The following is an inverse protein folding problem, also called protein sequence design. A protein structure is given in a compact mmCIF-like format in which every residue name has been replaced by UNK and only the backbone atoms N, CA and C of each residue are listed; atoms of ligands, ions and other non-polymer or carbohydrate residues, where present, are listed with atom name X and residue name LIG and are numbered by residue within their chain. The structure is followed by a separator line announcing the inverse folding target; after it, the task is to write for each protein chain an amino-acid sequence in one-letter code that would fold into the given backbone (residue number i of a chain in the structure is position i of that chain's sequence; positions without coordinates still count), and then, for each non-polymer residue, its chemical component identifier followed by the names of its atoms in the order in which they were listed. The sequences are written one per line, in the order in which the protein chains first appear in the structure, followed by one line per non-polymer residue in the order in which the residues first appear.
data_IF_771550753453
#
_entry.id   IF_771550753453
#
_cell.length_a   1.000
_cell.length_b   1.000
_cell.length_c   1.000
_cell.angle_alpha   90.00
_cell.angle_beta   90.00
_cell.angle_gamma   90.00
#
_symmetry.space_group_name_H-M   'P 1'
#
loop_
_entity.id
_entity.type
_entity.pdbx_description
1 polymer ?
#
# COMPACT_ATOMS: atom_id res chain seq x y z
N UNK A 1 8.89 -6.53 27.52
CA UNK A 1 7.56 -6.42 26.59
C UNK A 1 6.72 -5.56 27.73
N UNK A 2 6.09 -4.35 26.54
CA UNK A 2 5.44 -3.09 27.09
C UNK A 2 3.79 -3.55 27.38
N UNK A 3 3.97 -2.78 28.96
CA UNK A 3 2.40 -3.69 29.63
C UNK A 3 1.38 -3.82 28.78
N UNK A 4 1.09 -2.45 27.77
CA UNK A 4 -0.30 -2.17 27.23
C UNK A 4 0.15 -2.93 26.15
N UNK A 5 0.90 -3.80 25.03
CA UNK A 5 1.02 -4.63 23.95
C UNK A 5 0.42 -6.02 24.30
N UNK A 6 0.72 -6.46 26.12
CA UNK A 6 0.49 -7.90 26.67
C UNK A 6 -1.48 -7.29 27.42
N UNK A 7 -1.70 -6.24 27.13
CA UNK A 7 -3.38 -6.30 27.32
C UNK A 7 -4.02 -6.48 26.56
N UNK A 8 -3.84 -5.64 25.00
CA UNK A 8 -4.23 -6.00 23.91
C UNK A 8 -3.80 -7.02 23.10
N UNK A 9 -3.31 -8.69 24.28
CA UNK A 9 -2.93 -9.64 23.34
C UNK A 9 -1.84 -10.14 22.40
N UNK A 10 -0.98 -9.19 22.82
CA UNK A 10 0.45 -9.53 21.71
C UNK A 10 1.71 -10.72 22.22
N UNK A 11 1.90 -11.41 21.54
CA UNK A 11 1.89 -11.37 20.26
C UNK A 11 1.01 -11.99 19.65
N UNK A 12 0.13 -12.88 20.54
CA UNK A 12 -0.51 -13.99 20.07
C UNK A 12 -2.01 -13.40 18.99
N UNK A 13 -2.17 -11.91 19.16
CA UNK A 13 -3.05 -11.16 18.77
C UNK A 13 -3.02 -11.07 17.23
N UNK A 14 -1.36 -11.16 16.40
CA UNK A 14 -1.19 -11.03 15.09
C UNK A 14 -1.41 -12.70 14.16
N UNK A 15 -1.28 -13.66 15.13
CA UNK A 15 -2.01 -14.62 14.28
C UNK A 15 -3.46 -14.60 14.36
N UNK A 16 -4.26 -14.08 14.42
CA UNK A 16 -5.65 -14.17 14.45
C UNK A 16 -5.69 -12.92 13.54
N UNK A 17 -6.02 -13.09 12.42
CA UNK A 17 -6.40 -11.66 11.12
C UNK A 17 -7.76 -11.52 11.48
N UNK A 18 -9.03 -12.59 11.92
CA UNK A 18 -10.20 -12.01 12.20
C UNK A 18 -10.17 -10.81 13.50
N UNK A 19 -9.59 -11.09 14.57
CA UNK A 19 -9.45 -10.26 15.73
C UNK A 19 -8.59 -8.74 15.11
N UNK A 20 -7.90 -9.57 14.09
CA UNK A 20 -7.10 -8.08 14.09
C UNK A 20 -7.69 -7.10 13.21
N UNK A 21 -8.69 -7.44 12.04
CA UNK A 21 -9.61 -6.85 11.46
C UNK A 21 -10.93 -6.08 12.29
N UNK A 22 -10.91 -6.49 13.72
CA UNK A 22 -12.31 -6.12 14.69
C UNK A 22 -11.50 -4.92 15.72
N UNK A 23 -10.26 -4.59 15.91
CA UNK A 23 -9.52 -3.28 16.34
C UNK A 23 -10.34 -2.47 16.76
N UNK A 24 -10.50 -2.08 17.38
CA UNK A 24 -11.61 -0.47 17.43
C UNK A 24 -10.04 0.82 17.36
N UNK A 25 -10.72 1.68 17.03
CA UNK A 25 -9.94 2.92 16.31
C UNK A 25 -9.51 3.35 17.94
N UNK A 26 -10.05 3.33 18.84
CA UNK A 26 -9.17 3.64 20.30
C UNK A 26 -8.21 2.70 20.48
N UNK A 27 -8.32 0.98 19.87
CA UNK A 27 -7.44 0.51 20.06
C UNK A 27 -5.97 0.93 19.20
N UNK A 28 -6.52 1.36 17.87
CA UNK A 28 -5.14 1.84 16.59
C UNK A 28 -4.31 2.90 17.39
N UNK A 29 -5.09 3.47 17.39
CA UNK A 29 -5.05 5.04 18.32
C UNK A 29 -3.61 4.70 19.71
N UNK A 30 -4.31 3.36 20.39
CA UNK A 30 -2.97 2.79 21.55
C UNK A 30 -2.34 2.78 20.70
N UNK A 31 -1.73 1.67 19.98
CA UNK A 31 -0.83 0.89 19.26
C UNK A 31 0.39 2.21 19.24
N UNK A 32 -0.75 2.86 17.61
CA UNK A 32 -0.06 4.40 17.23
C UNK A 32 1.06 4.83 17.82
N UNK A 33 0.42 5.43 19.20
CA UNK A 33 0.63 6.11 20.81
C UNK A 33 1.84 5.19 21.08
N UNK A 34 1.56 4.19 21.24
CA UNK A 34 3.00 3.13 22.04
C UNK A 34 4.08 2.81 21.21
N UNK A 35 3.99 2.79 19.56
CA UNK A 35 4.79 2.99 18.77
C UNK A 35 5.52 4.15 18.70
N UNK A 36 5.30 5.25 18.61
CA UNK A 36 5.80 6.65 18.71
C UNK A 36 6.21 6.77 19.81
N UNK A 37 5.55 6.80 20.96
CA UNK A 37 6.54 6.70 22.41
C UNK A 37 7.85 5.83 22.16
N UNK A 38 7.89 4.60 22.05
CA UNK A 38 8.86 3.57 22.23
C UNK A 38 9.82 3.97 21.02
N UNK A 39 9.74 4.39 19.90
CA UNK A 39 10.60 5.29 18.74
C UNK A 39 10.90 5.74 19.37
N UNK A 40 10.30 7.39 19.82
CA UNK A 40 10.97 8.22 20.30
C UNK A 40 11.84 7.92 21.51
N UNK A 41 11.74 7.11 22.90
CA UNK A 41 12.48 6.26 23.30
C UNK A 41 13.70 5.39 23.00
N UNK A 42 13.53 4.87 22.07
CA UNK A 42 15.10 4.71 21.12
C UNK A 42 15.99 5.04 20.36
N UNK A 43 15.78 6.97 20.06
CA UNK A 43 16.83 8.26 19.89
C UNK A 43 17.09 8.25 21.15
N UNK A 44 17.11 8.03 22.66
CA UNK A 44 17.90 8.12 23.50
C UNK A 44 18.59 7.02 23.51
N UNK A 45 17.99 5.65 23.34
CA UNK A 45 18.59 4.65 23.86
C UNK A 45 18.33 3.39 22.80
N UNK A 46 19.30 3.58 21.59
CA UNK A 46 18.90 2.58 20.29
C UNK A 46 19.02 1.35 20.60
N UNK A 47 19.75 0.48 21.54
CA UNK A 47 19.98 -0.42 21.75
C UNK A 47 19.27 -1.44 22.51
N UNK A 48 17.98 -0.46 23.12
CA UNK A 48 17.29 -0.46 24.01
C UNK A 48 16.23 -2.01 23.62
N UNK A 49 16.40 -2.90 24.01
CA UNK A 49 15.35 -4.40 23.27
C UNK A 49 14.17 -4.45 23.59
N UNK A 50 13.62 -3.92 24.58
CA UNK A 50 12.20 -3.60 25.29
C UNK A 50 11.49 -2.74 24.26
N UNK A 51 12.14 -1.54 23.73
CA UNK A 51 11.92 -0.81 22.80
C UNK A 51 11.67 -0.73 21.58
N UNK A 52 12.80 -1.49 21.07
CA UNK A 52 12.88 -2.28 19.69
C UNK A 52 12.06 -2.80 19.92
N UNK A 53 11.11 -4.29 20.58
CA UNK A 53 10.27 -5.11 20.69
C UNK A 53 8.90 -4.32 20.42
N UNK A 54 8.28 -3.45 21.67
CA UNK A 54 7.35 -2.24 21.76
C UNK A 54 6.80 -1.64 20.08
N UNK A 55 8.43 -1.12 19.50
CA UNK A 55 8.11 -0.49 18.47
C UNK A 55 7.47 -1.58 16.58
N UNK A 56 8.43 -2.92 17.14
CA UNK A 56 8.14 -3.22 16.41
C UNK A 56 6.57 -4.15 16.43
N UNK A 57 6.14 -4.75 17.55
CA UNK A 57 4.65 -5.58 17.79
C UNK A 57 3.57 -4.58 17.46
N UNK A 58 3.76 -3.26 17.85
CA UNK A 58 3.02 -2.51 17.54
C UNK A 58 2.75 -2.29 15.83
N UNK A 59 3.49 -1.71 15.51
CA UNK A 59 4.06 -1.18 13.97
C UNK A 59 3.30 -2.51 13.31
N UNK A 60 3.93 -3.51 13.14
CA UNK A 60 3.18 -4.74 12.65
C UNK A 60 1.82 -4.85 12.85
N UNK A 61 1.18 -4.78 14.19
CA UNK A 61 -0.14 -5.32 14.59
C UNK A 61 -1.07 -3.84 13.75
N UNK A 62 -0.28 -2.54 14.19
CA UNK A 62 -1.61 -1.76 13.41
C UNK A 62 -1.63 -1.58 12.03
N UNK A 63 -0.49 -1.83 11.25
CA UNK A 63 0.16 -1.83 10.29
C UNK A 63 -0.93 -2.84 8.72
N UNK A 64 -1.38 -4.53 9.83
CA UNK A 64 -1.72 -5.61 9.31
C UNK A 64 -3.57 -5.30 9.68
N UNK A 65 -3.30 -4.84 10.99
CA UNK A 65 -5.10 -4.56 10.97
C UNK A 65 -5.48 -3.42 10.04
N UNK A 66 -4.54 -2.56 9.58
CA UNK A 66 -5.25 -1.39 8.90
C UNK A 66 -5.75 -1.99 7.72
N UNK A 67 -4.38 -2.78 7.29
CA UNK A 67 -4.67 -3.45 5.72
C UNK A 67 -5.66 -4.16 5.79
N UNK A 68 -6.37 -5.11 6.87
CA UNK A 68 -7.19 -6.32 7.16
C UNK A 68 -8.66 -5.41 7.09
N UNK A 69 -8.61 -4.29 7.53
CA UNK A 69 -9.65 -3.38 7.39
C UNK A 69 -9.53 -3.11 5.96
N UNK A 70 -8.92 -2.70 5.21
CA UNK A 70 -9.49 -2.20 3.89
C UNK A 70 -9.57 -3.04 2.91
N UNK A 71 -9.04 -4.80 2.78
CA UNK A 71 -9.58 -5.94 2.61
C UNK A 71 -10.96 -6.04 2.89
N UNK A 72 -11.83 -5.83 4.21
CA UNK A 72 -13.04 -6.49 4.84
C UNK A 72 -14.45 -5.14 4.44
N UNK A 73 -13.12 -3.98 3.98
CA UNK A 73 -14.60 -2.55 3.92
C UNK A 73 -16.02 -3.50 2.98
N UNK A 74 -16.88 -3.74 3.29
CA UNK A 74 -18.03 -3.62 3.00
C UNK A 74 -18.64 -2.75 1.87
N UNK A 75 -17.62 -2.20 0.81
CA UNK A 75 -18.02 -1.50 -0.37
C UNK A 75 -16.86 -2.06 -1.09
N UNK A 76 -17.82 -2.29 -2.70
CA UNK A 76 -17.02 -3.10 -3.50
C UNK A 76 -16.54 -1.73 -4.48
N UNK A 77 -15.25 -2.25 -4.87
CA UNK A 77 -15.20 -1.15 -5.99
C UNK A 77 -15.90 -0.78 -7.01
N UNK A 78 -16.02 0.09 -7.73
CA UNK A 78 -16.58 0.40 -9.50
C UNK A 78 -16.18 -1.04 -10.64
N UNK A 79 -16.68 -1.18 -11.13
CA UNK A 79 -16.60 -2.20 -12.07
C UNK A 79 -15.04 -1.53 -13.22
N UNK A 80 -14.64 -2.42 -13.56
CA UNK A 80 -13.16 -1.73 -14.19
C UNK A 80 -13.93 -1.71 -15.82
N UNK A 81 -13.56 -0.39 -16.48
CA UNK A 81 -14.40 -0.08 -18.21
C UNK A 81 -13.14 -0.94 -18.87
N UNK A 82 -13.31 -1.52 -20.07
CA UNK A 82 -12.59 -2.30 -21.13
C UNK A 82 -11.37 -1.64 -21.09
N UNK A 83 -10.17 -2.63 -21.37
CA UNK A 83 -8.80 -2.22 -21.15
C UNK A 83 -8.74 -0.85 -22.46
N UNK A 84 -9.18 -0.77 -23.67
CA UNK A 84 -9.25 -0.50 -24.67
C UNK A 84 -9.77 1.69 -24.42
N UNK A 85 -10.48 1.47 -23.26
CA UNK A 85 -11.19 2.80 -22.39
C UNK A 85 -9.37 3.69 -21.53
N UNK A 86 -9.05 2.53 -20.56
CA UNK A 86 -8.03 2.38 -19.90
C UNK A 86 -6.55 3.00 -20.59
N UNK A 87 -6.19 2.36 -21.93
CA UNK A 87 -5.19 2.67 -22.53
C UNK A 87 -5.31 4.56 -22.95
N UNK A 88 -6.43 4.93 -22.62
CA UNK A 88 -6.79 6.24 -23.55
C UNK A 88 -6.39 7.45 -22.02
N UNK A 89 -6.66 6.42 -20.79
CA UNK A 89 -6.85 7.32 -20.27
C UNK A 89 -6.00 8.20 -19.47
N UNK A 90 -4.40 7.72 -19.38
CA UNK A 90 -3.01 8.24 -19.31
C UNK A 90 -3.14 9.55 -20.55
N UNK A 91 -3.61 10.35 -20.60
CA UNK A 91 -3.79 11.92 -21.62
C UNK A 91 -2.50 11.31 -22.55
N UNK A 92 -2.70 10.58 -23.29
CA UNK A 92 -1.60 10.65 -24.29
C UNK A 92 -0.02 10.12 -24.10
N UNK A 93 0.33 10.02 -23.10
CA UNK A 93 1.93 9.55 -22.48
C UNK A 93 1.61 8.15 -23.04
N UNK A 94 2.62 7.47 -23.26
CA UNK A 94 2.97 5.98 -24.16
C UNK A 94 3.08 4.91 -22.71
N UNK A 95 1.64 4.03 -22.45
CA UNK A 95 1.94 2.95 -21.47
C UNK A 95 2.61 2.05 -21.66
N UNK A 96 3.19 1.51 -20.56
CA UNK A 96 4.39 0.48 -21.18
C UNK A 96 3.21 -0.56 -20.75
N UNK A 97 2.84 -1.59 -22.12
CA UNK A 97 2.21 -2.61 -22.17
C UNK A 97 3.32 -4.06 -22.10
N UNK A 98 3.06 -4.76 -21.17
CA UNK A 98 3.73 -6.22 -20.65
C UNK A 98 3.17 -7.29 -21.55
N UNK A 99 4.51 -8.21 -22.05
CA UNK A 99 4.12 -9.15 -23.09
C UNK A 99 3.25 -10.44 -22.54
N UNK A 100 2.59 -11.01 -22.82
CA UNK A 100 1.69 -12.32 -22.48
C UNK A 100 2.60 -13.26 -21.65
N UNK A 101 3.55 -13.38 -22.23
CA UNK A 101 5.10 -14.39 -21.97
C UNK A 101 5.27 -13.91 -20.36
N UNK A 102 5.56 -12.90 -20.34
CA UNK A 102 6.03 -12.24 -19.46
C UNK A 102 5.06 -11.93 -18.16
N UNK A 103 3.96 -12.04 -17.97
CA UNK A 103 2.62 -12.47 -17.24
C UNK A 103 1.82 -14.19 -16.88
N UNK A 104 3.02 -15.01 -17.86
CA UNK A 104 2.00 -16.17 -17.63
C UNK A 104 2.08 -17.08 -16.74
N UNK A 105 3.17 -16.64 -16.13
CA UNK A 105 3.30 -17.30 -14.22
C UNK A 105 2.66 -17.01 -13.21
N UNK A 106 1.80 -15.45 -13.73
CA UNK A 106 1.14 -14.72 -12.33
C UNK A 106 -0.22 -15.29 -12.47
N UNK A 107 -0.40 -15.50 -10.90
CA UNK A 107 -1.93 -16.39 -10.23
C UNK A 107 -2.97 -15.23 -9.83
N UNK A 108 -3.00 -14.44 -11.10
CA UNK A 108 -4.23 -13.28 -10.68
C UNK A 108 -5.53 -13.22 -11.67
N UNK A 109 -6.23 -12.36 -11.20
CA UNK A 109 -7.96 -12.38 -12.09
C UNK A 109 -7.22 -12.24 -13.44
N UNK A 110 -7.82 -12.31 -14.46
CA UNK A 110 -8.23 -11.90 -15.61
C UNK A 110 -8.16 -10.31 -16.10
N UNK A 111 -9.11 -9.78 -15.23
CA UNK A 111 -8.36 -8.45 -15.81
C UNK A 111 -7.45 -7.48 -15.39
N UNK A 112 -6.92 -8.35 -14.28
CA UNK A 112 -5.20 -7.65 -13.81
C UNK A 112 -4.56 -7.76 -15.12
N UNK A 113 -4.65 -8.96 -15.53
CA UNK A 113 -3.64 -9.93 -16.62
C UNK A 113 -4.13 -8.75 -17.99
N UNK A 114 -5.70 -8.73 -18.25
CA UNK A 114 -6.11 -7.68 -19.60
C UNK A 114 -5.28 -6.27 -19.32
N UNK A 115 -5.25 -5.45 -18.06
CA UNK A 115 -4.85 -4.30 -18.10
C UNK A 115 -2.97 -4.15 -18.51
N UNK A 116 -2.66 -5.20 -17.51
CA UNK A 116 -0.73 -5.02 -17.98
C UNK A 116 -0.85 -5.66 -19.23
N UNK A 117 -1.55 -6.69 -20.24
CA UNK A 117 -1.11 -7.19 -21.37
C UNK A 117 -2.32 -6.25 -22.76
N UNK A 118 -2.86 -5.37 -22.30
CA UNK A 118 -3.54 -4.68 -23.35
C UNK A 118 -3.60 -3.13 -23.16
N UNK A 119 -3.67 -2.61 -21.99
CA UNK A 119 -3.67 -0.80 -21.55
C UNK A 119 -2.36 -0.35 -20.74
N UNK A 120 -1.45 -1.33 -20.17
CA UNK A 120 -0.10 -1.24 -19.77
C UNK A 120 -0.18 -0.47 -18.92
N UNK A 121 0.94 -0.30 -17.87
CA UNK A 121 1.04 0.81 -16.67
C UNK A 121 1.79 2.25 -17.60
N UNK A 122 2.00 3.33 -17.02
CA UNK A 122 2.84 4.68 -16.95
C UNK A 122 4.34 4.21 -16.95
N UNK A 123 5.40 4.87 -17.20
CA UNK A 123 6.86 4.75 -16.61
C UNK A 123 7.28 5.68 -15.04
N UNK A 124 6.31 6.52 -14.85
CA UNK A 124 6.52 7.32 -13.63
C UNK A 124 5.53 7.85 -13.44
N UNK A 125 4.49 8.05 -12.19
CA UNK A 125 3.59 8.49 -11.92
C UNK A 125 3.64 8.98 -10.57
N UNK A 126 2.56 10.16 -10.12
CA UNK A 126 2.81 10.95 -9.19
C UNK A 126 1.43 10.09 -8.35
N UNK A 127 2.21 9.89 -7.10
CA UNK A 127 3.50 10.71 -6.32
C UNK A 127 4.54 9.90 -6.51
N UNK A 128 5.40 10.41 -6.61
CA UNK A 128 6.93 9.98 -6.91
C UNK A 128 7.35 8.27 -7.22
N UNK A 129 6.33 7.67 -8.18
CA UNK A 129 6.23 6.14 -8.14
C UNK A 129 6.96 5.71 -9.66
N UNK A 130 7.85 5.14 -9.90
CA UNK A 130 8.72 4.46 -10.73
C UNK A 130 8.30 3.00 -10.90
N UNK A 131 7.54 3.00 -11.99
CA UNK A 131 7.41 1.75 -13.25
C UNK A 131 8.19 0.67 -13.41
N UNK A 132 8.71 -0.61 -13.10
CA UNK A 132 9.22 -1.29 -13.95
C UNK A 132 8.62 -1.68 -15.38
N UNK A 133 9.85 -2.15 -16.24
CA UNK A 133 9.31 -2.31 -17.50
C UNK A 133 7.98 -3.81 -17.25
N UNK A 134 7.92 -4.35 -16.92
CA UNK A 134 7.47 -5.59 -16.60
C UNK A 134 7.12 -5.69 -15.06
N UNK A 135 6.76 -6.99 -14.85
CA UNK A 135 6.21 -7.02 -13.21
C UNK A 135 7.80 -7.94 -13.01
N UNK A 136 7.71 -7.97 -11.90
CA UNK A 136 9.28 -9.05 -11.66
C UNK A 136 8.53 -9.69 -10.02
N UNK A 137 9.02 -10.63 -9.79
CA UNK A 137 8.60 -11.73 -8.55
C UNK A 137 9.95 -10.88 -7.47
N UNK A 138 9.05 -10.38 -6.49
CA UNK A 138 9.70 -9.92 -5.40
C UNK A 138 11.08 -10.28 -4.85
N UNK A 139 10.70 -11.83 -4.70
CA UNK A 139 11.81 -12.85 -4.24
C UNK A 139 13.17 -12.66 -5.27
N UNK A 140 12.74 -12.90 -6.87
CA UNK A 140 14.26 -12.22 -7.26
C UNK A 140 15.07 -11.24 -7.03
N UNK A 141 14.55 -10.50 -6.31
CA UNK A 141 15.18 -9.30 -6.22
C UNK A 141 15.47 -8.99 -4.89
N UNK A 142 15.18 -9.66 -3.75
CA UNK A 142 15.32 -10.02 -2.26
C UNK A 142 16.94 -10.44 -1.95
N UNK A 143 17.55 -10.25 -1.22
CA UNK A 143 18.94 -10.46 -0.79
C UNK A 143 18.60 -11.61 0.82
N UNK A 144 17.59 -12.61 0.32
CA UNK A 144 17.20 -13.41 1.82
C UNK A 144 18.84 -13.97 2.33
N UNK A 145 18.57 -13.85 3.46
CA UNK A 145 19.89 -14.96 4.60
C UNK A 145 19.70 -15.92 4.48
N UNK A 146 20.29 -17.35 3.57
CA UNK A 146 20.32 -18.61 3.99
C UNK A 146 20.25 -18.93 4.86
N UNK A 147 18.82 -19.76 5.77
CA UNK A 147 18.19 -20.10 7.14
C UNK A 147 17.16 -20.83 6.63
N UNK A 148 17.01 -21.45 8.03
CA UNK A 148 16.12 -22.46 8.42
C UNK A 148 14.62 -21.19 8.10
N UNK A 149 14.30 -20.71 7.92
CA UNK A 149 13.14 -19.34 7.94
C UNK A 149 13.09 -19.28 5.92
N UNK A 150 14.09 -19.82 5.60
CA UNK A 150 14.20 -19.50 4.15
C UNK A 150 12.72 -19.76 3.44
N UNK A 151 12.37 -20.52 3.70
CA UNK A 151 11.69 -21.61 3.08
C UNK A 151 9.75 -20.75 3.72
N UNK A 152 9.75 -20.14 4.64
CA UNK A 152 8.51 -18.87 5.04
C UNK A 152 8.63 -18.14 3.93
N UNK A 153 9.70 -16.92 3.98
CA UNK A 153 10.53 -16.18 3.49
C UNK A 153 10.10 -15.90 1.90
N UNK A 154 10.82 -17.21 1.63
CA UNK A 154 10.32 -17.38 0.03
C UNK A 154 9.20 -17.80 -0.66
N UNK A 155 8.26 -18.22 0.30
CA UNK A 155 6.52 -18.35 0.01
C UNK A 155 6.25 -17.06 0.48
N UNK A 156 6.33 -16.17 1.12
CA UNK A 156 5.88 -14.62 1.60
C UNK A 156 6.52 -13.82 -0.11
N UNK A 157 7.66 -13.82 0.13
CA UNK A 157 7.90 -12.55 -0.82
C UNK A 157 7.47 -13.15 -2.53
N UNK A 158 8.01 -14.69 -2.28
CA UNK A 158 7.53 -15.62 -3.51
C UNK A 158 5.84 -15.07 -4.12
N UNK A 159 4.94 -14.25 -3.29
CA UNK A 159 3.41 -14.51 -3.97
C UNK A 159 4.45 -12.98 -4.20
N UNK A 160 4.35 -12.14 -4.63
CA UNK A 160 4.77 -10.69 -4.87
C UNK A 160 4.80 -10.58 -5.80
N UNK A 161 4.73 -9.51 -6.79
CA UNK A 161 5.14 -8.79 -8.04
C UNK A 161 4.89 -7.72 -7.96
N UNK A 162 6.09 -7.29 -8.07
CA UNK A 162 6.77 -5.55 -8.24
C UNK A 162 6.40 -5.31 -9.37
N UNK A 163 5.72 -4.55 -9.31
CA UNK A 163 5.19 -2.90 -10.68
C UNK A 163 5.50 -1.77 -10.46
N UNK A 164 6.00 -0.93 -9.50
CA UNK A 164 6.59 -0.30 -9.22
C UNK A 164 7.39 -0.01 -7.78
N UNK A 165 8.02 1.32 -7.53
CA UNK A 165 9.08 1.60 -6.54
C UNK A 165 8.54 3.31 -5.96
N UNK A 166 8.45 3.70 -5.18
CA UNK A 166 8.48 5.21 -4.68
C UNK A 166 9.83 5.46 -4.13
N UNK A 167 10.32 6.70 -3.89
CA UNK A 167 11.26 7.20 -3.64
C UNK A 167 12.50 6.99 -2.94
N UNK A 168 11.76 6.15 -1.75
CA UNK A 168 12.62 4.99 -0.90
C UNK A 168 12.67 3.64 -1.13
N UNK A 169 12.71 3.70 -2.19
CA UNK A 169 12.54 1.81 -2.95
C UNK A 169 11.46 1.27 -1.94
N UNK A 170 10.47 1.84 -1.38
CA UNK A 170 9.32 0.50 -1.17
C UNK A 170 8.59 0.19 -2.40
N UNK A 171 8.56 -1.07 -2.27
CA UNK A 171 8.02 -1.94 -3.63
C UNK A 171 6.39 -1.99 -4.13
N UNK A 172 6.04 -1.37 -5.06
CA UNK A 172 4.54 -1.28 -5.30
C UNK A 172 4.23 -2.95 -5.40
N UNK A 173 3.56 -3.82 -5.01
CA UNK A 173 3.25 -5.07 -5.53
C UNK A 173 1.75 -5.60 -6.04
N UNK A 174 1.99 -6.09 -6.71
CA UNK A 174 0.24 -7.26 -6.71
C UNK A 174 0.55 -8.57 -6.05
N UNK A 175 -0.33 -8.58 -5.35
CA UNK A 175 -0.55 -10.06 -4.14
C UNK A 175 -1.54 -11.17 -4.52
N UNK A 176 -0.55 -11.91 -4.87
CA UNK A 176 -1.78 -13.12 -6.04
C UNK A 176 -2.21 -13.95 -4.40
N UNK A 177 -1.50 -14.11 -3.21
CA UNK A 177 -2.29 -14.42 -2.22
C UNK A 177 -4.23 -13.63 -2.45
N UNK A 178 -4.03 -12.36 -2.33
CA UNK A 178 -5.28 -11.80 -2.16
C UNK A 178 -5.69 -11.16 -3.80
N UNK A 179 -6.39 -12.24 -4.49
CA UNK A 179 -7.00 -12.24 -5.36
C UNK A 179 -6.40 -10.68 -6.50
N UNK A 180 -5.09 -10.46 -6.67
CA UNK A 180 -4.38 -9.34 -7.45
C UNK A 180 -4.17 -8.01 -6.62
N UNK A 181 -4.64 -7.95 -5.66
CA UNK A 181 -4.91 -6.77 -4.99
C UNK A 181 -3.77 -6.06 -5.28
N UNK A 182 -3.46 -4.90 -5.46
CA UNK A 182 -1.97 -3.77 -5.28
C UNK A 182 -1.62 -3.36 -3.71
N UNK A 183 -0.41 -3.86 -3.58
CA UNK A 183 0.20 -3.21 -2.10
C UNK A 183 1.36 -2.74 -2.34
N UNK A 184 1.73 -1.97 -1.34
CA UNK A 184 3.16 -1.27 -1.18
C UNK A 184 3.55 -2.09 0.05
N UNK A 185 4.87 -2.73 0.04
CA UNK A 185 5.41 -3.15 0.96
C UNK A 185 6.90 -2.10 1.25
N UNK A 186 6.82 -1.89 2.84
CA UNK A 186 6.97 -0.78 3.82
C UNK A 186 8.13 -1.20 3.89
N UNK A 187 8.79 -0.79 3.66
CA UNK A 187 10.59 -1.25 4.19
C UNK A 187 10.92 -0.72 5.22
N UNK A 188 10.08 -0.63 6.61
CA UNK A 188 10.51 -0.01 7.56
C UNK A 188 11.51 -0.81 8.73
N UNK A 189 12.63 -0.71 9.21
CA UNK A 189 13.28 -1.44 9.96
C UNK A 189 14.11 -2.79 10.01
N UNK A 190 13.75 -2.95 8.92
CA UNK A 190 14.37 -4.33 7.94
C UNK A 190 13.15 -5.01 7.93
N UNK A 191 11.84 -4.44 8.11
CA UNK A 191 10.55 -5.06 7.87
C UNK A 191 9.97 -4.89 6.25
N UNK A 192 8.70 -5.48 6.22
CA UNK A 192 7.98 -5.46 5.12
C UNK A 192 6.55 -5.25 5.31
N UNK A 193 6.10 -4.31 6.21
CA UNK A 193 4.61 -3.33 6.37
C UNK A 193 3.69 -3.58 5.23
N UNK A 194 2.39 -4.44 5.25
CA UNK A 194 1.56 -4.25 3.60
C UNK A 194 0.67 -3.10 4.22
N UNK A 195 0.75 -2.10 3.02
CA UNK A 195 -0.31 -0.90 2.80
C UNK A 195 -0.59 -1.36 2.01
N UNK A 196 -2.62 -0.92 1.86
CA UNK A 196 -3.51 -1.46 0.84
C UNK A 196 -3.08 -0.13 -0.07
N UNK A 197 -3.24 -0.32 -1.40
CA UNK A 197 -3.01 0.73 -2.28
C UNK A 197 -4.30 0.51 -2.97
N UNK A 198 -4.64 -0.80 -3.83
CA UNK A 198 -6.30 -0.68 -4.36
C UNK A 198 -6.67 -2.14 -4.51
N UNK A 199 -8.11 -2.05 -4.62
CA UNK A 199 -8.38 -3.80 -5.16
C UNK A 199 -7.74 -4.14 -6.51
N UNK A 200 -7.20 -3.45 -7.51
CA UNK A 200 -6.56 -4.21 -8.91
C UNK A 200 -5.79 -3.36 -9.62
N UNK A 201 -5.15 -3.32 -10.02
CA UNK A 201 -4.18 -3.04 -11.42
C UNK A 201 -5.18 -1.85 -12.06
N UNK A 202 -6.18 -2.19 -12.38
CA UNK A 202 -7.23 -1.21 -12.72
C UNK A 202 -7.92 -0.25 -12.49
N UNK A 203 -8.15 -0.23 -11.18
CA UNK A 203 -8.25 0.71 -9.83
C UNK A 203 -7.41 1.90 -10.02
N UNK A 204 -6.08 0.98 -9.42
CA UNK A 204 -5.04 1.87 -9.50
C UNK A 204 -4.31 2.32 -10.50
N UNK A 205 -4.33 1.82 -11.93
CA UNK A 205 -4.31 3.40 -13.21
C UNK A 205 -5.75 4.50 -13.44
N UNK A 206 -6.39 3.76 -12.35
CA UNK A 206 -7.39 5.04 -12.24
C UNK A 206 -7.59 5.98 -11.47
N UNK A 207 -6.78 5.25 -10.01
CA UNK A 207 -6.67 6.39 -9.10
C UNK A 207 -5.45 7.47 -9.38
N UNK A 208 -4.49 6.61 -10.36
CA UNK A 208 -3.42 7.90 -10.72
C UNK A 208 -3.78 8.91 -12.10
N UNK A 209 -4.61 8.36 -12.89
CA UNK A 209 -4.99 9.25 -13.63
C UNK A 209 -6.27 10.52 -12.73
N UNK A 210 -6.84 9.72 -11.55
CA UNK A 210 -7.37 10.95 -10.93
C UNK A 210 -6.55 12.04 -9.99
N UNK A 211 -5.34 11.45 -9.85
CA UNK A 211 -4.40 12.31 -8.85
C UNK A 211 -4.28 12.91 -9.63
N UNK A 212 -3.37 12.87 -11.41
CA UNK A 212 -2.95 13.65 -12.32
C UNK A 212 -4.00 14.47 -12.48
N UNK A 213 -5.26 14.29 -12.45
CA UNK A 213 -6.21 15.73 -12.95
C UNK A 213 -6.02 16.47 -11.62
N UNK A 214 -6.16 16.02 -10.63
CA UNK A 214 -6.12 17.01 -9.22
C UNK A 214 -4.45 17.67 -8.96
N UNK A 215 -3.96 17.37 -9.84
CA UNK A 215 -2.27 17.91 -9.62
C UNK A 215 -2.33 19.47 -10.91
N UNK A 216 -3.28 18.85 -11.62
CA UNK A 216 -3.25 19.65 -13.14
C UNK A 216 -4.24 21.02 -12.76
N UNK A 217 -5.61 20.25 -12.42
CA UNK A 217 -6.59 21.25 -12.04
C UNK A 217 -5.96 22.70 -11.04
N UNK A 218 -4.95 22.58 -10.49
CA UNK A 218 -5.04 22.97 -9.32
C UNK A 218 -5.59 24.70 -9.72
N UNK A 219 -6.56 24.73 -9.48
CA UNK A 219 -7.04 26.50 -9.13
C UNK A 219 -6.81 27.10 -7.67
N UNK A 220 -7.53 27.73 -7.43
CA UNK A 220 -6.18 28.91 -6.28
C UNK A 220 -7.32 28.27 -4.97
N UNK A 221 -7.78 26.69 -4.43
CA UNK A 221 -8.55 26.20 -3.90
C UNK A 221 -8.24 25.22 -3.44
N UNK A 222 -7.75 24.51 -2.78
CA UNK A 222 -7.16 23.32 -2.09
C UNK A 222 -8.02 22.45 -1.76
N UNK A 223 -8.44 22.56 -0.86
CA UNK A 223 -10.04 21.84 -0.10
C UNK A 223 -10.38 21.49 -1.03
N UNK A 224 -10.91 22.51 -1.94
CA UNK A 224 -12.46 21.77 -3.26
C UNK A 224 -11.75 20.79 -4.06
N UNK A 225 -9.84 20.65 -4.31
CA UNK A 225 -9.76 19.61 -5.04
C UNK A 225 -9.35 19.16 -4.74
N UNK A 226 -9.09 18.65 -3.21
CA UNK A 226 -8.63 17.33 -2.53
C UNK A 226 -10.08 16.73 -2.16
N UNK A 227 -11.30 17.26 -2.07
CA UNK A 227 -12.69 16.93 -1.99
C UNK A 227 -12.94 16.32 -3.33
N UNK A 228 -12.57 16.82 -4.73
CA UNK A 228 -12.72 16.47 -5.24
C UNK A 228 -11.86 15.55 -5.72
N UNK A 229 -10.66 14.69 -6.00
CA UNK A 229 -10.16 13.96 -5.69
C UNK A 229 -10.38 12.62 -4.86
N UNK A 230 -11.42 12.91 -3.29
CA UNK A 230 -11.50 12.17 -2.65
C UNK A 230 -13.23 11.48 -3.07
N UNK A 231 -13.61 11.98 -3.42
CA UNK A 231 -14.99 11.63 -4.25
C UNK A 231 -14.57 10.62 -5.61
N UNK A 232 -13.63 11.06 -6.10
CA UNK A 232 -13.16 10.31 -7.48
C UNK A 232 -12.48 9.03 -6.90
N UNK A 233 -11.55 8.79 -6.04
CA UNK A 233 -11.51 7.56 -4.82
C UNK A 233 -12.28 7.28 -4.65
N UNK A 234 -13.38 7.29 -4.01
CA UNK A 234 -14.43 6.97 -3.16
C UNK A 234 -15.04 5.90 -4.16
N UNK A 235 -15.30 6.51 -5.21
CA UNK A 235 -16.05 6.16 -6.50
C UNK A 235 -15.46 4.62 -7.10
N UNK A 236 -14.36 5.05 -7.60
CA UNK A 236 -13.30 3.78 -8.00
C UNK A 236 -13.00 2.70 -7.06
N UNK A 237 -12.45 3.15 -5.76
CA UNK A 237 -12.26 2.18 -5.55
C UNK A 237 -12.34 2.69 -3.54
N UNK A 238 -13.03 2.30 -2.91
CA UNK A 238 -13.57 3.31 -1.80
C UNK A 238 -12.49 2.81 -0.92
N UNK A 239 -12.00 1.54 -0.59
CA UNK A 239 -11.25 0.49 0.33
C UNK A 239 -9.45 1.29 -0.19
N UNK A 240 -9.68 2.43 -1.10
CA UNK A 240 -8.46 2.42 -1.40
C UNK A 240 -8.26 3.85 -0.12
N UNK A 241 -9.14 4.97 0.76
CA UNK A 241 -9.79 5.92 1.23
C UNK A 241 -9.68 5.05 2.39
N UNK A 242 -9.28 4.21 3.19
CA UNK A 242 -9.62 3.65 4.45
C UNK A 242 -8.39 4.05 5.53
N UNK A 243 -8.80 4.37 6.28
CA UNK A 243 -7.17 4.83 7.43
C UNK A 243 -6.21 4.04 6.73
N UNK A 244 -4.99 4.67 6.87
CA UNK A 244 -3.53 3.46 6.57
C UNK A 244 -3.53 3.36 5.00
N UNK A 245 -4.45 3.43 4.41
CA UNK A 245 -4.16 3.19 2.63
C UNK A 245 -3.47 4.31 2.76
N UNK A 246 -2.99 3.98 1.32
CA UNK A 246 -1.85 4.21 0.66
C UNK A 246 -2.34 6.09 0.20
N UNK A 247 -3.79 6.26 -0.22
CA UNK A 247 -4.03 6.97 -1.00
C UNK A 247 -4.98 7.91 0.59
N UNK A 248 -5.04 7.26 1.48
CA UNK A 248 -5.56 7.92 2.64
C UNK A 248 -3.98 9.07 3.08
N UNK A 249 -3.10 8.26 3.22
CA UNK A 249 -1.53 8.55 3.37
C UNK A 249 -1.74 9.74 2.75
N UNK A 250 -1.37 9.41 1.39
CA UNK A 250 -1.22 10.84 0.46
C UNK A 250 -1.79 12.40 0.23
N UNK A 251 -2.90 12.07 1.13
CA UNK A 251 -3.73 13.36 0.77
C UNK A 251 -3.66 13.73 2.33
N UNK A 252 -3.44 12.88 3.34
CA UNK A 252 -2.83 13.63 4.78
C UNK A 252 -1.82 14.58 5.22
N UNK A 253 -0.52 13.46 3.87
CA UNK A 253 0.85 14.47 3.66
C UNK A 253 0.23 16.15 3.15
N UNK A 254 -0.64 16.27 2.13
CA UNK A 254 -1.32 17.01 1.14
C UNK A 254 -1.86 18.51 2.41
N UNK A 255 -2.50 17.57 3.29
CA UNK A 255 -2.87 18.76 4.04
C UNK A 255 -2.51 19.36 5.06
N UNK A 256 -1.41 18.80 5.76
CA UNK A 256 -0.19 18.43 6.66
C UNK A 256 0.80 19.36 6.22
N UNK A 257 1.02 19.71 4.85
CA UNK A 257 1.94 20.87 4.15
C UNK A 257 1.30 22.23 4.10
N UNK A 258 0.02 22.35 3.82
CA UNK A 258 -0.64 23.82 3.49
C UNK A 258 -0.73 24.42 5.28
N UNK A 259 -0.24 23.42 6.35
CA UNK A 259 -0.25 23.86 7.99
C UNK A 259 1.31 24.32 8.23
N UNK A 260 2.22 23.93 7.09
CA UNK A 260 3.26 24.21 7.00
C UNK A 260 3.84 25.60 6.27
N UNK A 261 3.13 25.91 5.38
CA UNK A 261 3.66 26.85 4.50
C UNK A 261 2.48 28.16 4.81
N UNK A 262 1.46 27.77 5.56
CA UNK A 262 0.83 29.28 6.31
C UNK A 262 1.20 29.81 7.91
N UNK A 263 2.16 29.09 8.60
CA UNK A 263 2.93 29.06 9.64
C UNK A 263 4.02 30.20 9.97
#
# INVERSE_FOLDING_TARGET
MHPLLTSLGLPDLLEDPESLSKLTDEQLDLLANVRDEAADALDLEPDNEENIDAVYLSHMTLTSALFLRALTADVQPQALPPGSVLSRSWNGSPLRITSKELTADMVVPTATLDVLNNAGLPAVAEPELTFDEHPVRLLSLMDLPSGEEEDTSDEFFGSFWRIAFNSYEDAICIDERADGIVVMLDKEWGYYAQQFVNSSVGHFLLCLEAWRIMEVDAGDDVDTIIETFERSIERIDPAALTEGAFWADCLDALDDSEDEDEA
#
